data_IF_156923622017
#
_entry.id   IF_156923622017
#
_cell.length_a   1.000
_cell.length_b   1.000
_cell.length_c   1.000
_cell.angle_alpha   90.00
_cell.angle_beta   90.00
_cell.angle_gamma   90.00
#
_symmetry.space_group_name_H-M   'P 1'
#
loop_
_entity.id
_entity.type
_entity.pdbx_description
1 polymer ?
#
# COMPACT_ATOMS: atom_id res chain seq x y z
N UNK A 1 8.84 -24.14 14.74
CA UNK A 1 10.15 -23.33 13.79
C UNK A 1 9.94 -22.19 14.75
N UNK A 2 11.46 -21.54 14.68
CA UNK A 2 11.58 -20.06 15.22
C UNK A 2 12.40 -19.83 14.01
N UNK A 3 11.61 -18.43 13.45
CA UNK A 3 12.06 -17.58 12.62
C UNK A 3 13.54 -16.79 13.49
N UNK A 4 14.80 -16.99 12.44
CA UNK A 4 16.11 -16.14 12.52
C UNK A 4 15.82 -15.04 12.67
N UNK A 5 16.38 -13.77 13.38
CA UNK A 5 16.99 -12.48 12.95
C UNK A 5 17.11 -12.32 11.43
N UNK A 6 18.39 -13.04 10.87
CA UNK A 6 18.75 -12.98 9.61
C UNK A 6 17.18 -13.08 8.92
N UNK A 7 16.38 -14.34 9.22
CA UNK A 7 15.05 -14.31 8.32
C UNK A 7 14.31 -12.81 8.40
N UNK A 8 14.09 -12.49 10.11
CA UNK A 8 13.02 -11.70 9.93
C UNK A 8 13.06 -9.96 9.15
N UNK A 9 15.14 -10.17 9.01
CA UNK A 9 15.44 -8.75 8.18
C UNK A 9 14.76 -9.37 6.58
N UNK A 10 15.50 -10.15 5.95
CA UNK A 10 15.40 -10.41 4.53
C UNK A 10 13.70 -10.62 4.21
N UNK A 11 12.71 -10.82 5.12
CA UNK A 11 11.53 -10.26 5.12
C UNK A 11 10.91 -9.39 5.23
N UNK A 12 11.13 -8.43 6.30
CA UNK A 12 11.19 -6.72 6.15
C UNK A 12 11.54 -6.06 5.09
N UNK A 13 12.66 -6.83 4.03
CA UNK A 13 13.51 -6.02 3.22
C UNK A 13 12.61 -6.26 1.93
N UNK A 14 12.13 -7.57 1.64
CA UNK A 14 11.36 -8.02 0.63
C UNK A 14 9.94 -7.07 0.24
N UNK A 15 9.15 -7.13 1.67
CA UNK A 15 7.72 -6.45 2.24
C UNK A 15 8.51 -4.63 1.54
N UNK A 16 9.34 -4.33 2.17
CA UNK A 16 9.77 -2.86 1.62
C UNK A 16 9.64 -3.06 0.37
N UNK A 17 9.99 -4.00 -0.32
CA UNK A 17 10.67 -3.90 -1.69
C UNK A 17 9.81 -4.10 -2.56
N UNK A 18 8.62 -4.74 -2.33
CA UNK A 18 7.54 -5.17 -2.98
C UNK A 18 6.46 -3.69 -2.60
N UNK A 19 6.37 -3.31 -1.62
CA UNK A 19 5.57 -2.23 -1.44
C UNK A 19 6.00 -1.14 -2.25
N UNK A 20 7.56 -0.45 -2.51
CA UNK A 20 8.39 0.26 -3.29
C UNK A 20 7.54 0.42 -5.27
N UNK A 21 7.83 -1.28 -5.39
CA UNK A 21 7.63 -1.15 -6.66
C UNK A 21 6.01 -1.47 -6.96
N UNK A 22 5.28 -1.33 -5.49
CA UNK A 22 3.59 -1.32 -6.31
C UNK A 22 3.06 0.15 -6.85
N UNK A 23 2.10 0.11 -7.82
CA UNK A 23 1.25 1.08 -8.78
C UNK A 23 -0.18 0.65 -8.15
N UNK A 24 -0.72 1.88 -7.11
CA UNK A 24 -2.06 1.49 -6.60
C UNK A 24 -3.27 2.49 -7.83
N UNK A 25 -3.56 1.12 -8.39
CA UNK A 25 -4.61 1.92 -9.47
C UNK A 25 -5.78 1.40 -9.18
N UNK A 26 -5.97 0.20 -8.39
CA UNK A 26 -7.14 0.45 -7.93
C UNK A 26 -8.00 -0.24 -6.50
N UNK A 27 -8.84 -0.18 -5.76
CA UNK A 27 -9.36 -1.05 -4.59
C UNK A 27 -8.36 -2.03 -4.31
N UNK A 28 -8.02 -2.88 -5.25
CA UNK A 28 -7.41 -4.64 -5.02
C UNK A 28 -6.04 -4.10 -4.43
N UNK A 29 -5.39 -3.25 -5.32
CA UNK A 29 -4.06 -3.02 -5.01
C UNK A 29 -4.12 -2.38 -3.52
N UNK A 30 -4.79 -1.24 -3.80
CA UNK A 30 -4.88 -0.62 -2.37
C UNK A 30 -5.16 -1.53 -1.00
N UNK A 31 -6.17 -2.01 -1.32
CA UNK A 31 -5.85 -3.63 -0.10
C UNK A 31 -4.89 -4.20 0.10
N UNK A 32 -4.43 -4.52 -0.39
CA UNK A 32 -2.96 -5.29 -0.92
C UNK A 32 -1.93 -5.16 -0.34
N UNK A 33 -1.71 -3.30 -0.50
CA UNK A 33 -0.87 -2.83 0.06
C UNK A 33 -1.17 -1.69 1.26
N UNK A 34 -2.36 -2.03 2.13
CA UNK A 34 -2.47 -1.98 3.69
C UNK A 34 -2.10 -3.29 4.27
N UNK A 35 -2.61 -4.53 3.44
CA UNK A 35 -2.32 -6.11 3.87
C UNK A 35 -0.41 -6.34 4.36
N UNK A 36 0.31 -5.44 2.93
CA UNK A 36 1.56 -5.30 3.47
C UNK A 36 2.00 -4.65 4.33
N UNK A 37 1.45 -3.19 4.86
CA UNK A 37 1.54 -2.37 5.67
C UNK A 37 1.74 -3.12 7.21
N UNK A 38 0.09 -3.98 7.41
CA UNK A 38 0.09 -4.42 8.49
C UNK A 38 1.19 -5.29 8.63
N UNK A 39 1.34 -6.59 7.52
CA UNK A 39 2.41 -7.88 7.62
C UNK A 39 3.77 -6.73 8.38
N UNK A 40 4.74 -5.39 7.57
CA UNK A 40 5.68 -4.85 7.82
C UNK A 40 5.65 -4.86 9.69
N UNK A 41 4.54 -4.41 10.28
CA UNK A 41 4.34 -3.80 10.87
C UNK A 41 4.44 -4.66 12.47
N UNK A 42 4.13 -5.95 12.14
CA UNK A 42 4.13 -7.62 12.47
C UNK A 42 5.11 -8.00 12.64
N UNK A 43 6.50 -7.69 11.23
CA UNK A 43 7.92 -8.51 11.40
C UNK A 43 8.57 -7.38 12.46
N UNK A 44 8.16 -5.94 12.16
CA UNK A 44 9.26 -5.10 12.79
C UNK A 44 8.99 -5.40 14.48
N UNK A 45 7.45 -5.40 15.02
CA UNK A 45 7.47 -5.65 16.03
C UNK A 45 7.67 -7.09 16.67
N UNK A 46 7.79 -8.19 15.97
CA UNK A 46 8.60 -9.57 15.87
C UNK A 46 10.60 -9.41 16.60
N UNK A 47 10.49 -7.88 15.97
CA UNK A 47 12.34 -7.55 15.79
C UNK A 47 12.71 -7.22 17.37
N UNK A 48 11.60 -6.74 17.86
CA UNK A 48 11.93 -5.61 19.20
C UNK A 48 11.70 -4.35 18.98
N UNK A 49 11.58 -4.10 17.39
CA UNK A 49 11.53 -2.58 17.00
C UNK A 49 10.56 -1.63 17.70
N UNK A 50 10.16 -0.42 18.07
CA UNK A 50 9.12 0.07 18.28
C UNK A 50 8.14 0.73 17.35
N UNK A 51 7.54 -0.25 17.76
CA UNK A 51 6.11 -0.08 16.26
C UNK A 51 5.75 1.57 16.46
N UNK A 52 6.56 2.10 15.72
CA UNK A 52 6.14 3.57 15.17
C UNK A 52 4.68 3.89 14.38
N UNK A 53 3.63 3.95 15.17
CA UNK A 53 2.49 3.75 14.60
C UNK A 53 1.96 4.47 13.74
N UNK A 54 1.88 2.81 13.13
CA UNK A 54 1.59 2.33 11.59
C UNK A 54 0.15 3.34 11.47
N UNK A 55 0.31 4.73 10.64
CA UNK A 55 -0.69 5.89 10.22
C UNK A 55 -1.86 5.23 9.51
N UNK A 56 -2.95 4.89 10.61
CA UNK A 56 -3.91 4.11 10.40
C UNK A 56 -4.91 4.88 8.88
N UNK A 57 -4.65 4.69 7.84
CA UNK A 57 -5.74 5.11 7.04
C UNK A 57 -5.18 6.80 6.34
N UNK A 58 -4.21 6.41 5.49
CA UNK A 58 -3.64 7.24 4.16
C UNK A 58 -4.33 6.39 3.04
N UNK A 59 -5.69 6.41 3.16
CA UNK A 59 -5.56 5.16 1.30
C UNK A 59 -5.48 6.79 0.25
N UNK A 60 -4.17 6.14 -0.20
CA UNK A 60 -3.70 7.14 -1.75
C UNK A 60 -5.04 7.59 -2.48
N UNK A 61 -5.36 8.64 -2.42
CA UNK A 61 -6.45 9.75 -3.16
C UNK A 61 -6.20 8.89 -4.55
N UNK A 62 -6.94 7.79 -4.88
CA UNK A 62 -6.54 7.44 -6.61
C UNK A 62 -7.20 8.42 -7.38
N UNK A 63 -6.11 9.20 -8.03
CA UNK A 63 -6.07 10.20 -8.60
C UNK A 63 -7.23 9.97 -10.20
N UNK A 64 -8.41 9.64 -10.57
CA UNK A 64 -9.50 9.41 -11.41
C UNK A 64 -8.70 10.06 -12.17
N UNK A 65 -7.65 9.68 -13.57
CA UNK A 65 -7.39 10.75 -14.23
C UNK A 65 -8.62 10.54 -14.84
N UNK A 66 -9.26 11.14 -14.94
CA UNK A 66 -10.46 11.77 -15.76
C UNK A 66 -10.48 11.74 -17.09
N UNK A 67 -11.03 10.31 -17.58
CA UNK A 67 -11.78 10.57 -19.15
C UNK A 67 -12.28 12.06 -19.30
N UNK A 68 -12.26 12.62 -19.75
CA UNK A 68 -12.89 14.23 -20.17
C UNK A 68 -14.30 13.87 -20.23
N UNK A 69 -15.38 14.63 -19.64
CA UNK A 69 -17.00 14.44 -19.75
C UNK A 69 -17.33 14.65 -21.43
N UNK A 70 -17.84 13.79 -22.00
CA UNK A 70 -18.12 13.87 -23.24
C UNK A 70 -19.32 15.51 -22.92
N UNK A 71 -18.56 16.38 -23.43
CA UNK A 71 -19.69 17.53 -23.55
C UNK A 71 -21.13 17.04 -24.72
N UNK A 72 -21.82 16.88 -24.16
CA UNK A 72 -23.24 16.73 -25.25
C UNK A 72 -23.63 17.89 -25.51
N UNK A 73 -22.85 18.40 -26.83
CA UNK A 73 -23.59 19.83 -27.26
C UNK A 73 -24.68 19.64 -27.99
N UNK A 74 -25.81 20.13 -26.85
CA UNK A 74 -26.78 20.52 -27.26
C UNK A 74 -26.55 21.94 -28.17
N UNK A 75 -26.36 21.99 -29.24
CA UNK A 75 -26.68 23.09 -29.93
C UNK A 75 -28.57 23.53 -29.89
N UNK A 76 -28.59 24.40 -29.39
CA UNK A 76 -30.08 24.71 -29.50
C UNK A 76 -30.25 25.95 -30.43
N UNK A 77 -30.54 25.31 -31.81
CA UNK A 77 -31.67 26.15 -32.49
C UNK A 77 -33.18 25.96 -32.73
#
# INVERSE_FOLDING_TARGET
MALTERTLGLLVDLVENKMTSMQIADREDAREFVGLQRCLAELRSSRGMPVGQVAAGVVPEIRRRGRPPKVRAMASC
#
